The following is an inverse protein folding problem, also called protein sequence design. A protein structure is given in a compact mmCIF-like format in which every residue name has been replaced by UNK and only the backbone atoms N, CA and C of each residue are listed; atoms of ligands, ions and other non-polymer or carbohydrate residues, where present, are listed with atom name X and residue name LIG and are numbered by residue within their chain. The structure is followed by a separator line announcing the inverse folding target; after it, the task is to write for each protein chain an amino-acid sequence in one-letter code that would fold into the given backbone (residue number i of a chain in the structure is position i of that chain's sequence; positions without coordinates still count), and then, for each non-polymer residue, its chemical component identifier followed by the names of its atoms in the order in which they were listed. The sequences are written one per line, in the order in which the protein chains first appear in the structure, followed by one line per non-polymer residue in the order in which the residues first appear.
data_IF_701207721727
#
_entry.id   IF_701207721727
#
_cell.length_a   1.000
_cell.length_b   1.000
_cell.length_c   1.000
_cell.angle_alpha   90.00
_cell.angle_beta   90.00
_cell.angle_gamma   90.00
#
_symmetry.space_group_name_H-M   'P 1'
#
loop_
_entity.id
_entity.type
_entity.pdbx_description
1 polymer ?
#
# COMPACT_ATOMS: atom_id res chain seq x y z
N UNK A 1 -1.81 -13.36 14.61
CA UNK A 1 -1.86 -12.33 14.57
C UNK A 1 -1.16 -11.47 13.38
N UNK A 2 -1.67 -10.69 12.69
CA UNK A 2 -0.94 -9.81 11.54
C UNK A 2 0.41 -9.01 11.93
N UNK A 3 1.39 -8.93 11.60
CA UNK A 3 2.78 -8.41 11.91
C UNK A 3 2.82 -7.06 11.06
N UNK A 4 2.64 -5.99 11.62
CA UNK A 4 3.23 -4.73 10.66
C UNK A 4 4.40 -4.74 10.59
N UNK A 5 4.26 -4.57 8.92
CA UNK A 5 6.46 -4.73 8.41
C UNK A 5 6.28 -3.58 7.43
N UNK A 6 7.82 -3.01 7.16
CA UNK A 6 8.25 -1.73 5.98
C UNK A 6 8.26 -3.02 4.80
N UNK A 7 7.78 -2.32 3.48
CA UNK A 7 7.58 -3.08 2.64
C UNK A 7 7.89 -2.14 1.67
N UNK A 8 9.06 -2.64 0.75
CA UNK A 8 9.55 -1.73 -0.51
C UNK A 8 8.42 -1.14 -1.38
N UNK A 9 8.20 -0.19 -1.60
CA UNK A 9 7.27 0.43 -2.92
C UNK A 9 7.23 -0.30 -4.50
N UNK A 10 8.49 -0.30 -4.41
CA UNK A 10 8.93 -0.69 -5.43
C UNK A 10 8.45 -2.28 -5.96
N UNK A 11 8.75 -3.30 -5.12
CA UNK A 11 7.63 -4.65 -4.90
C UNK A 11 6.49 -4.39 -4.68
N UNK A 12 5.95 -3.59 -4.27
CA UNK A 12 4.32 -3.87 -4.53
C UNK A 12 3.75 -3.54 -5.98
N UNK A 13 3.09 -4.66 -6.37
CA UNK A 13 2.16 -4.80 -7.54
C UNK A 13 0.77 -4.53 -7.34
N UNK A 14 0.13 -3.99 -7.98
CA UNK A 14 -1.13 -3.59 -7.65
C UNK A 14 -1.71 -3.75 -8.94
N UNK A 15 -2.71 -5.01 -8.82
CA UNK A 15 -3.74 -5.79 -9.67
C UNK A 15 -4.24 -5.00 -10.93
N UNK A 16 -4.46 -5.08 -11.93
CA UNK A 16 -5.06 -4.30 -12.89
C UNK A 16 -6.05 -3.59 -12.55
N UNK A 17 -6.95 -4.48 -12.26
CA UNK A 17 -8.64 -4.79 -11.08
C UNK A 17 -8.96 -3.96 -11.06
N UNK A 18 -7.89 -3.26 -9.81
CA UNK A 18 -7.90 -2.17 -8.87
C UNK A 18 -6.86 -0.75 -9.24
N UNK A 19 -6.95 -0.65 -10.25
CA UNK A 19 -6.62 0.35 -11.31
C UNK A 19 -7.17 1.59 -11.53
N UNK A 20 -8.56 0.74 -11.62
CA UNK A 20 -9.41 1.28 -12.24
C UNK A 20 -10.25 2.60 -10.60
N UNK A 21 -9.84 1.60 -9.46
CA UNK A 21 -10.56 2.58 -8.41
C UNK A 21 -9.21 3.65 -7.88
N UNK A 22 -8.14 3.68 -8.66
CA UNK A 22 -7.97 5.12 -7.78
C UNK A 22 -8.88 6.92 -8.19
N UNK A 23 -8.48 7.74 -6.94
CA UNK A 23 -8.89 8.68 -6.95
C UNK A 23 -8.32 9.56 -6.66
N UNK A 24 -7.95 10.49 -7.80
CA UNK A 24 -6.82 11.38 -7.51
C UNK A 24 -6.55 12.23 -6.21
N UNK A 25 -7.90 12.85 -6.23
CA UNK A 25 -7.93 13.72 -5.37
C UNK A 25 -8.11 13.18 -4.11
N UNK A 26 -8.36 11.72 -3.48
CA UNK A 26 -8.39 11.55 -2.33
C UNK A 26 -6.41 10.90 -1.98
N UNK A 27 -5.91 10.52 -3.20
CA UNK A 27 -3.98 10.09 -3.18
C UNK A 27 -3.92 11.63 -2.58
N UNK A 28 -4.12 12.80 -3.10
CA UNK A 28 -3.36 13.80 -2.21
C UNK A 28 -3.89 14.28 -1.17
N UNK A 29 -5.57 14.20 -0.32
CA UNK A 29 -5.54 14.22 0.55
C UNK A 29 -5.14 13.52 1.70
N UNK A 30 -4.53 11.93 1.44
CA UNK A 30 -4.17 11.17 2.30
C UNK A 30 -2.97 11.66 2.11
N UNK A 31 -1.85 12.10 0.88
CA UNK A 31 -0.54 12.13 0.99
C UNK A 31 -0.42 13.60 1.95
N UNK A 32 -1.14 14.57 2.11
CA UNK A 32 -1.44 15.54 3.10
C UNK A 32 -1.45 15.05 4.36
N UNK A 33 -2.40 14.23 4.65
CA UNK A 33 -2.45 14.27 6.20
C UNK A 33 -1.14 12.74 6.28
N UNK A 34 -0.73 11.86 5.28
CA UNK A 34 0.71 11.43 6.22
C UNK A 34 1.64 12.18 6.31
N UNK A 35 1.78 13.56 5.39
CA UNK A 35 2.99 14.57 5.78
C UNK A 35 2.94 15.22 7.13
N UNK A 36 1.55 15.10 7.58
CA UNK A 36 1.44 15.62 9.25
C UNK A 36 1.38 14.97 10.40
N UNK A 37 0.91 13.77 9.62
CA UNK A 37 0.93 12.78 10.86
C UNK A 37 1.16 11.27 10.51
N UNK A 38 1.77 11.35 9.92
CA UNK A 38 2.11 9.62 9.33
C UNK A 38 1.62 8.78 8.78
N UNK A 39 1.63 7.98 8.45
CA UNK A 39 1.45 6.61 8.30
C UNK A 39 0.44 5.88 9.19
N UNK A 40 -1.12 6.23 9.44
CA UNK A 40 -1.55 5.56 10.69
C UNK A 40 -2.07 4.31 10.44
N UNK A 41 -2.70 4.31 8.75
CA UNK A 41 -3.21 2.95 8.62
C UNK A 41 -2.33 2.10 7.62
N UNK A 42 -1.97 1.36 8.55
CA UNK A 42 -1.14 0.04 7.25
C UNK A 42 -1.51 -0.32 5.97
N UNK A 43 -1.18 -0.52 4.76
CA UNK A 43 -1.36 -1.41 3.72
C UNK A 43 -1.59 -2.90 3.81
N UNK A 44 -2.34 -3.49 2.99
CA UNK A 44 -2.47 -5.07 2.99
C UNK A 44 -2.27 -5.61 1.69
N UNK A 45 -1.05 -6.60 2.55
CA UNK A 45 -0.36 -7.31 0.48
C UNK A 45 0.17 -9.01 1.15
N UNK A 46 -0.52 -9.50 0.06
CA UNK A 46 0.22 -10.92 0.05
C UNK A 46 1.52 -10.99 -0.32
N UNK A 47 2.19 -12.11 0.44
CA UNK A 47 3.14 -12.68 -0.73
C UNK A 47 2.90 -13.36 -2.17
N UNK A 48 4.35 -12.72 -2.90
CA UNK A 48 3.88 -13.60 -4.69
C UNK A 48 5.44 -13.78 -4.87
N UNK A 49 6.40 -15.01 -4.39
CA UNK A 49 7.49 -14.66 -4.55
C UNK A 49 8.44 -14.04 -3.99
N UNK A 50 8.92 -12.95 -4.52
CA UNK A 50 10.01 -11.91 -4.42
C UNK A 50 9.23 -10.45 -4.48
N UNK A 51 8.13 -10.48 -4.62
CA UNK A 51 7.42 -9.26 -4.52
C UNK A 51 6.30 -9.28 -3.57
N UNK A 52 5.46 -8.49 -3.86
CA UNK A 52 3.87 -8.07 -2.96
C UNK A 52 2.75 -8.11 -3.67
N UNK A 53 1.55 -8.47 -3.47
CA UNK A 53 0.56 -8.22 -4.36
C UNK A 53 -0.22 -7.14 -3.22
N UNK A 54 -0.70 -6.26 -3.80
CA UNK A 54 -1.77 -5.50 -2.85
C UNK A 54 -2.94 -6.22 -2.74
N UNK A 55 -3.52 -6.23 -2.00
CA UNK A 55 -4.60 -6.72 -1.23
C UNK A 55 -5.81 -5.35 -0.48
N UNK A 56 -5.24 -4.06 -0.28
CA UNK A 56 -5.91 -2.94 0.11
C UNK A 56 -4.79 -1.87 0.34
N UNK A 57 -5.48 -0.73 0.34
CA UNK A 57 -5.00 0.49 0.38
C UNK A 57 -3.88 1.10 -0.47
N UNK A 58 -5.00 0.81 -1.77
CA UNK A 58 -4.43 1.61 -3.18
C UNK A 58 -3.46 3.23 -3.23
N UNK A 59 -5.20 4.04 -2.94
CA UNK A 59 -4.67 5.43 -2.02
C UNK A 59 -3.24 5.71 -1.57
N UNK A 60 -3.35 4.87 -0.29
CA UNK A 60 -2.08 4.93 0.35
C UNK A 60 -1.08 4.92 -0.19
N UNK A 61 -0.59 3.52 -0.86
CA UNK A 61 0.34 3.07 -1.35
C UNK A 61 0.97 4.44 -2.94
N UNK A 62 -0.40 5.11 -3.50
CA UNK A 62 0.07 5.79 -4.31
C UNK A 62 0.21 7.18 -3.52
N UNK A 63 -0.18 7.30 -2.47
CA UNK A 63 0.01 8.75 -1.67
C UNK A 63 1.76 8.89 -1.54
N UNK A 64 1.73 7.75 -0.78
CA UNK A 64 3.39 7.48 -0.39
C UNK A 64 4.49 7.49 -1.57
N UNK A 65 4.00 6.93 -2.81
CA UNK A 65 4.99 7.17 -4.09
C UNK A 65 4.83 8.68 -4.61
N UNK A 66 4.19 9.23 -4.43
CA UNK A 66 3.77 10.46 -4.93
C UNK A 66 4.61 11.52 -3.75
N UNK A 67 4.99 11.12 -2.48
CA UNK A 67 6.15 11.81 -1.53
C UNK A 67 7.14 11.17 -1.58
N UNK A 68 7.44 10.54 -2.64
CA UNK A 68 9.20 9.96 -2.98
C UNK A 68 9.13 9.11 -2.07
N UNK A 69 8.58 8.52 -1.02
CA UNK A 69 8.65 7.31 -0.19
C UNK A 69 9.64 6.08 -0.63
N UNK A 70 10.41 5.41 -0.14
CA UNK A 70 11.07 4.36 -0.75
C UNK A 70 9.86 2.93 0.19
N UNK A 71 9.44 3.64 1.37
CA UNK A 71 8.96 2.38 2.13
C UNK A 71 7.94 2.52 2.88
N UNK A 72 7.00 1.32 2.87
CA UNK A 72 5.28 1.64 3.31
C UNK A 72 5.11 0.53 3.97
N UNK A 73 3.84 0.90 5.41
CA UNK A 73 3.92 -0.09 6.33
C UNK A 73 2.87 -1.04 5.86
N UNK A 74 2.68 -1.87 6.29
CA UNK A 74 1.53 -3.14 5.87
C UNK A 74 1.50 -4.02 6.69
N UNK A 75 0.99 -4.86 6.25
CA UNK A 75 0.29 -6.12 6.98
C UNK A 75 0.79 -7.29 6.02
N UNK A 76 1.41 -8.18 6.21
CA UNK A 76 1.54 -9.22 5.35
C UNK A 76 0.29 -10.58 5.58
N UNK A 77 -0.17 -10.37 4.68
CA UNK A 77 -1.83 -11.54 5.26
C UNK A 77 -1.60 -12.67 4.41
N UNK A 78 -1.95 -13.96 4.58
CA UNK A 78 -1.93 -15.17 4.03
C UNK A 78 -2.34 -15.53 2.54
N UNK A 79 -1.81 -15.83 1.92
CA UNK A 79 -2.61 -16.30 0.88
C UNK A 79 -3.95 -16.77 0.96
N UNK A 80 -5.07 -16.39 0.03
CA UNK A 80 -6.44 -17.01 0.10
C UNK A 80 -6.06 -18.56 -0.55
N UNK A 81 -6.40 -19.37 0.78
CA UNK A 81 -6.91 -20.85 0.32
C UNK A 81 -7.88 -20.68 0.07
N UNK A 82 -8.09 -20.85 -1.76
CA UNK A 82 -9.14 -21.51 -3.06
C UNK A 82 -9.35 -22.45 -2.49
#
# INVERSE_FOLDING_TARGET
MLEKRRFPIDLIHVPSKRTKTLDHEKVVDIAEDILEHGQRTPIRVRADGNRFVLIEGYHRLEALRALGEETIEGFLVGARLH
#
